data_IF_739373525091
#
_entry.id   IF_739373525091
#
_cell.length_a   1.000
_cell.length_b   1.000
_cell.length_c   1.000
_cell.angle_alpha   90.00
_cell.angle_beta   90.00
_cell.angle_gamma   90.00
#
_symmetry.space_group_name_H-M   'P 1'
#
loop_
_entity.id
_entity.type
_entity.pdbx_description
1 polymer ?
#
# COMPACT_ATOMS: atom_id res chain seq x y z
N UNK A 1 21.66 19.20 -45.86
CA UNK A 1 22.07 18.54 -44.77
C UNK A 1 20.72 18.56 -44.22
N UNK A 2 19.98 17.32 -43.54
CA UNK A 2 19.00 17.63 -43.14
C UNK A 2 19.35 17.21 -41.08
N UNK A 3 19.06 17.83 -40.39
CA UNK A 3 19.41 18.13 -39.25
C UNK A 3 17.88 17.21 -38.66
N UNK A 4 18.80 16.14 -38.29
CA UNK A 4 17.96 15.36 -37.26
C UNK A 4 17.56 15.78 -35.68
N UNK A 5 16.33 17.00 -35.89
CA UNK A 5 15.61 16.78 -34.52
C UNK A 5 15.81 15.73 -33.60
N UNK A 6 16.14 15.64 -32.52
CA UNK A 6 16.28 14.66 -31.66
C UNK A 6 15.04 15.21 -30.64
N UNK A 7 13.85 14.67 -30.77
CA UNK A 7 12.97 15.22 -29.85
C UNK A 7 13.63 13.69 -28.79
N UNK A 8 13.95 14.97 -27.23
CA UNK A 8 13.99 14.02 -26.28
C UNK A 8 12.61 13.87 -25.61
N UNK A 9 12.26 12.23 -25.38
CA UNK A 9 10.92 11.89 -25.05
C UNK A 9 10.48 12.72 -23.63
N UNK A 10 9.88 13.24 -24.08
CA UNK A 10 9.51 14.43 -22.99
C UNK A 10 8.42 13.48 -22.01
N UNK A 11 8.52 12.53 -21.00
CA UNK A 11 8.35 12.30 -20.41
C UNK A 11 7.25 12.83 -20.04
N UNK A 12 5.74 12.71 -19.08
CA UNK A 12 5.02 13.33 -18.31
C UNK A 12 5.39 12.90 -17.46
N UNK A 13 5.10 13.44 -15.87
CA UNK A 13 5.56 13.42 -14.65
C UNK A 13 4.26 12.31 -14.25
N UNK A 14 4.63 11.20 -13.50
CA UNK A 14 3.64 10.46 -12.96
C UNK A 14 2.99 10.60 -11.91
N UNK A 15 1.52 11.60 -12.13
CA UNK A 15 0.65 12.09 -10.47
C UNK A 15 0.40 11.15 -9.94
N UNK A 16 0.40 11.12 -8.60
CA UNK A 16 -0.14 10.59 -7.70
C UNK A 16 -1.29 11.25 -6.43
N UNK A 17 -2.60 11.09 -6.71
CA UNK A 17 -3.18 11.86 -5.80
C UNK A 17 -3.33 11.31 -4.39
N UNK A 18 -3.19 11.65 -3.12
CA UNK A 18 -3.13 11.21 -1.98
C UNK A 18 -3.01 11.95 -1.13
N UNK A 19 -3.49 11.55 0.46
CA UNK A 19 -3.67 12.21 1.80
C UNK A 19 -2.46 11.59 2.38
N UNK A 20 -1.97 12.53 3.04
CA UNK A 20 -0.39 12.59 3.84
C UNK A 20 -0.97 11.58 5.39
N UNK A 21 -0.44 10.32 5.48
CA UNK A 21 -0.56 9.11 6.31
C UNK A 21 -1.07 8.08 5.94
N UNK A 22 -2.01 8.18 5.00
CA UNK A 22 -3.04 7.26 4.59
C UNK A 22 -2.29 5.62 4.23
N UNK A 23 -2.77 4.60 4.96
CA UNK A 23 -1.92 3.71 4.50
C UNK A 23 -1.19 3.22 3.13
N UNK A 24 -2.41 2.93 2.38
CA UNK A 24 -2.63 2.78 1.06
C UNK A 24 -1.78 3.84 0.26
N UNK A 25 -1.93 5.19 0.51
CA UNK A 25 -0.54 6.11 -0.24
C UNK A 25 0.76 5.90 -0.02
N UNK A 26 1.48 5.39 1.30
CA UNK A 26 2.20 5.43 1.94
C UNK A 26 3.01 3.68 0.85
N UNK A 27 2.49 3.60 1.35
CA UNK A 27 2.59 1.77 0.52
C UNK A 27 2.88 2.36 -1.01
N UNK A 28 2.16 2.81 -2.01
CA UNK A 28 2.43 3.22 -3.36
C UNK A 28 3.91 4.11 -2.89
N UNK A 29 3.97 5.31 -2.31
CA UNK A 29 5.35 6.06 -2.07
C UNK A 29 6.34 5.47 -1.59
N UNK A 30 6.28 4.24 -0.99
CA UNK A 30 7.73 3.22 -0.77
C UNK A 30 7.91 2.44 -1.68
N UNK A 31 6.87 1.96 -2.56
CA UNK A 31 7.48 1.11 -3.97
C UNK A 31 7.70 2.20 -5.22
N UNK A 32 7.24 3.15 -4.98
CA UNK A 32 7.62 4.27 -6.49
C UNK A 32 9.08 4.23 -5.72
N UNK A 33 9.50 5.17 -4.96
CA UNK A 33 10.84 5.43 -4.33
C UNK A 33 11.84 4.25 -4.30
N UNK A 34 11.35 2.48 -3.82
CA UNK A 34 12.36 1.49 -4.05
C UNK A 34 12.57 1.35 -5.80
N UNK A 35 11.38 1.18 -6.60
CA UNK A 35 11.44 1.15 -7.96
C UNK A 35 12.32 2.23 -8.92
N UNK A 36 12.73 3.47 -8.14
CA UNK A 36 13.30 4.66 -8.38
C UNK A 36 12.54 5.53 -9.40
N UNK A 37 11.17 5.72 -9.57
CA UNK A 37 10.30 6.20 -9.69
C UNK A 37 10.16 7.99 -8.90
N UNK A 38 10.02 9.09 -9.35
CA UNK A 38 9.81 10.02 -9.03
C UNK A 38 8.25 10.11 -9.37
N UNK A 39 7.57 10.58 -8.43
CA UNK A 39 6.07 11.04 -8.08
C UNK A 39 5.84 12.67 -8.21
N UNK A 40 5.18 12.92 -8.79
CA UNK A 40 4.30 14.35 -8.70
C UNK A 40 3.42 13.82 -7.69
N UNK A 41 3.59 14.27 -6.72
CA UNK A 41 2.65 13.66 -5.36
C UNK A 41 1.71 15.24 -5.32
N UNK A 42 0.30 14.84 -5.56
CA UNK A 42 -0.83 15.88 -5.67
C UNK A 42 -1.97 15.40 -4.31
N UNK A 43 -1.71 16.46 -3.12
CA UNK A 43 -2.30 16.21 -2.25
C UNK A 43 -3.77 16.83 -2.51
N UNK A 44 -4.55 15.74 -1.97
CA UNK A 44 -6.11 15.82 -1.58
C UNK A 44 -6.34 15.71 -0.41
N UNK A 45 -7.69 17.05 -0.03
CA UNK A 45 -7.91 17.20 1.15
C UNK A 45 -9.50 16.43 1.25
N UNK A 46 -9.15 15.18 2.15
CA UNK A 46 -10.44 14.37 2.27
C UNK A 46 -11.41 15.30 3.49
N UNK A 47 -10.92 15.76 4.34
CA UNK A 47 -11.86 16.30 4.76
C UNK A 47 -12.59 17.77 4.36
N UNK A 48 -12.42 18.05 3.70
CA UNK A 48 -12.85 19.33 2.65
C UNK A 48 -13.58 18.57 1.36
N UNK A 49 -13.43 17.30 1.53
CA UNK A 49 -14.79 16.75 0.31
C UNK A 49 -14.20 16.66 -0.81
N UNK A 50 -13.00 16.96 -1.34
CA UNK A 50 -12.26 17.00 -2.50
C UNK A 50 -12.35 16.10 -3.68
N UNK A 51 -12.13 15.08 -3.31
CA UNK A 51 -12.29 13.60 -3.63
C UNK A 51 -13.78 13.35 -4.40
N UNK A 52 -15.21 14.19 -3.17
CA UNK A 52 -16.39 14.16 -3.75
C UNK A 52 -16.98 15.45 -5.12
N UNK A 53 -15.87 16.38 -5.28
CA UNK A 53 -16.10 17.05 -6.14
C UNK A 53 -16.36 16.57 -7.69
N UNK A 54 -17.71 17.12 -8.43
CA UNK A 54 -17.50 16.32 -9.99
C UNK A 54 -16.41 15.74 -10.79
N UNK A 55 -15.37 17.14 -10.31
CA UNK A 55 -14.69 16.94 -11.74
C UNK A 55 -13.50 15.50 -11.35
N UNK A 56 -13.07 15.36 -9.81
CA UNK A 56 -12.65 14.18 -9.66
C UNK A 56 -12.73 12.75 -9.61
N UNK A 57 -14.30 13.00 -9.60
CA UNK A 57 -15.18 11.79 -9.88
C UNK A 57 -14.98 11.19 -11.22
N UNK A 58 -15.17 12.05 -12.02
CA UNK A 58 -15.57 12.20 -13.56
C UNK A 58 -14.22 11.87 -14.53
N UNK A 59 -12.96 12.76 -14.29
CA UNK A 59 -11.81 12.35 -15.01
C UNK A 59 -10.78 11.62 -14.21
N UNK A 60 -10.63 11.78 -12.88
CA UNK A 60 -9.44 10.89 -11.70
C UNK A 60 -10.00 9.65 -11.69
N UNK A 61 -11.05 9.59 -10.95
CA UNK A 61 -11.50 8.10 -10.71
C UNK A 61 -12.85 8.01 -9.70
N UNK A 62 -14.09 7.50 -10.42
CA UNK A 62 -15.37 7.13 -10.15
C UNK A 62 -15.46 6.33 -8.49
N UNK A 63 -14.58 5.94 -8.37
CA UNK A 63 -14.14 5.50 -6.96
C UNK A 63 -14.31 6.67 -5.86
N UNK A 64 -13.37 7.32 -6.36
CA UNK A 64 -13.35 8.97 -5.15
C UNK A 64 -12.52 8.47 -4.23
N UNK A 65 -11.45 7.55 -4.92
CA UNK A 65 -10.19 7.19 -3.64
C UNK A 65 -9.24 7.62 -3.98
N UNK A 66 -8.17 7.58 -2.42
CA UNK A 66 -6.86 8.04 -2.44
C UNK A 66 -6.19 6.43 -2.13
N UNK A 67 -5.28 6.29 -2.79
CA UNK A 67 -3.86 7.06 -3.34
C UNK A 67 -5.13 6.92 -5.19
N UNK A 68 -4.74 7.45 -6.07
CA UNK A 68 -5.24 7.33 -7.48
C UNK A 68 -3.58 7.87 -8.25
N UNK A 69 -3.26 6.89 -9.10
CA UNK A 69 -1.91 7.20 -10.33
C UNK A 69 -2.77 8.09 -11.63
N UNK A 70 -2.06 8.24 -12.11
CA UNK A 70 -2.09 8.93 -13.57
C UNK A 70 -1.11 8.80 -13.84
N UNK A 71 -0.55 7.82 -15.08
CA UNK A 71 0.39 7.69 -15.89
C UNK A 71 0.31 7.80 -17.30
N UNK A 72 0.70 9.41 -17.93
CA UNK A 72 -0.30 9.46 -19.16
C UNK A 72 -1.43 9.13 -19.97
N UNK A 73 -2.26 9.61 -18.66
CA UNK A 73 -3.42 9.00 -19.31
C UNK A 73 -3.64 7.69 -18.81
N UNK A 74 -2.95 7.19 -17.99
CA UNK A 74 -3.56 5.81 -17.35
C UNK A 74 -4.05 5.90 -15.71
N UNK A 75 -5.19 6.18 -15.75
CA UNK A 75 -5.69 6.21 -14.59
C UNK A 75 -5.59 4.74 -13.44
N UNK A 76 -5.11 4.95 -12.79
CA UNK A 76 -5.43 3.93 -11.70
C UNK A 76 -5.31 3.86 -10.24
N UNK A 77 -6.62 3.35 -9.65
CA UNK A 77 -7.05 3.32 -8.67
C UNK A 77 -6.68 1.98 -7.91
N UNK A 78 -6.53 1.83 -6.62
CA UNK A 78 -5.97 0.04 -6.11
C UNK A 78 -4.65 0.28 -5.59
N UNK A 79 -4.24 0.41 -4.03
CA UNK A 79 -2.95 0.63 -3.57
C UNK A 79 -2.01 -0.43 -4.26
N UNK A 80 -2.71 -1.63 -3.89
CA UNK A 80 -1.61 -3.03 -4.59
C UNK A 80 -1.72 -3.14 -5.97
N UNK A 81 -2.73 -2.47 -6.51
CA UNK A 81 -2.57 -2.73 -8.20
C UNK A 81 -1.67 -1.66 -8.77
N UNK A 82 -1.57 -0.90 -8.38
CA UNK A 82 -0.55 0.68 -8.66
C UNK A 82 0.71 -0.38 -8.29
N UNK A 83 1.07 -0.60 -7.09
CA UNK A 83 2.43 -0.95 -6.68
C UNK A 83 3.14 -2.33 -7.56
N UNK A 84 1.86 -3.00 -8.29
CA UNK A 84 2.47 -4.31 -8.83
C UNK A 84 3.30 -3.49 -10.29
N UNK A 85 1.79 -2.78 -11.11
CA UNK A 85 2.01 -1.69 -12.05
C UNK A 85 2.87 -1.22 -12.03
N UNK A 86 3.92 -0.47 -11.28
CA UNK A 86 4.93 0.51 -10.98
C UNK A 86 6.37 -0.69 -10.57
N UNK A 87 6.37 -1.90 -10.32
CA UNK A 87 7.54 -3.01 -10.20
C UNK A 87 7.55 -3.35 -11.40
N UNK A 88 6.11 -3.97 -12.37
CA UNK A 88 6.26 -4.16 -13.74
C UNK A 88 6.74 -3.40 -15.05
N UNK A 89 6.31 -1.93 -14.63
CA UNK A 89 6.71 -0.86 -15.54
C UNK A 89 8.09 -0.51 -15.49
N UNK A 90 8.49 -0.24 -14.36
CA UNK A 90 9.93 0.56 -14.11
C UNK A 90 10.90 0.13 -12.83
N UNK A 91 10.56 -1.52 -12.21
CA UNK A 91 11.10 -2.02 -11.64
C UNK A 91 12.66 -2.31 -12.77
N UNK A 92 13.81 -2.14 -12.18
CA UNK A 92 14.74 -2.76 -13.21
C UNK A 92 15.17 -4.04 -13.13
N UNK A 93 14.48 -5.09 -12.15
CA UNK A 93 14.87 -6.39 -11.94
C UNK A 93 13.58 -7.10 -11.02
N UNK A 94 13.20 -7.91 -10.99
CA UNK A 94 11.43 -8.69 -10.95
C UNK A 94 11.90 -8.99 -9.17
N UNK A 95 12.63 -8.55 -8.50
CA UNK A 95 13.22 -9.21 -7.17
C UNK A 95 11.96 -8.83 -6.24
N UNK A 96 11.19 -7.78 -6.62
CA UNK A 96 10.07 -7.01 -5.34
C UNK A 96 8.81 -7.18 -5.62
N UNK A 97 8.86 -8.26 -6.83
CA UNK A 97 7.83 -9.00 -7.44
C UNK A 97 7.96 -10.15 -8.49
N UNK A 98 8.55 -10.75 -8.13
CA UNK A 98 9.19 -11.65 -8.96
C UNK A 98 8.23 -12.28 -10.37
N UNK A 99 8.55 -12.61 -11.08
CA UNK A 99 7.83 -12.93 -12.78
C UNK A 99 7.62 -14.49 -13.09
N UNK A 100 8.68 -15.54 -11.66
CA UNK A 100 8.36 -16.84 -11.72
C UNK A 100 6.67 -17.19 -10.81
N UNK A 101 5.73 -17.59 -11.54
CA UNK A 101 4.34 -17.71 -11.62
C UNK A 101 4.13 -18.79 -9.92
N UNK A 102 5.08 -19.07 -8.72
CA UNK A 102 5.03 -19.64 -7.87
C UNK A 102 5.41 -18.70 -6.91
N UNK A 103 6.51 -18.10 -7.02
CA UNK A 103 7.51 -17.05 -6.59
C UNK A 103 5.97 -15.74 -6.35
N UNK A 104 5.46 -15.67 -7.94
CA UNK A 104 4.44 -14.43 -7.87
C UNK A 104 3.12 -14.53 -6.73
N UNK A 105 2.68 -15.81 -7.07
CA UNK A 105 1.17 -16.43 -6.02
C UNK A 105 1.60 -16.49 -4.76
N UNK A 106 2.71 -16.41 -4.28
CA UNK A 106 2.82 -15.96 -2.74
C UNK A 106 2.84 -14.90 -2.48
N UNK A 107 3.38 -13.56 -3.32
CA UNK A 107 3.40 -12.31 -3.14
C UNK A 107 1.94 -11.85 -3.58
N UNK A 108 1.29 -12.52 -3.94
CA UNK A 108 -0.26 -11.79 -4.47
C UNK A 108 -1.10 -12.15 -3.47
N UNK A 109 -0.89 -13.69 -3.00
CA UNK A 109 -1.67 -14.37 -1.37
C UNK A 109 -1.56 -13.18 -0.47
N UNK A 110 -0.40 -12.70 -0.22
CA UNK A 110 -0.19 -11.99 1.10
C UNK A 110 -0.57 -10.57 0.84
N UNK A 111 -0.49 -10.17 -0.74
CA UNK A 111 -1.30 -8.94 -1.19
C UNK A 111 -2.81 -8.79 -0.84
N UNK A 112 -3.53 -10.54 -1.34
CA UNK A 112 -4.92 -10.19 -1.26
C UNK A 112 -5.24 -10.04 0.65
N UNK A 113 -4.16 -10.85 1.45
CA UNK A 113 -4.57 -11.27 2.67
C UNK A 113 -4.15 -9.78 3.80
N UNK A 114 -3.39 -9.08 3.12
CA UNK A 114 -3.43 -7.53 3.84
C UNK A 114 -4.62 -6.66 3.27
N UNK A 115 -4.78 -7.06 2.24
CA UNK A 115 -6.47 -6.12 1.91
C UNK A 115 -7.71 -6.84 2.44
N UNK A 116 -7.41 -8.13 2.11
CA UNK A 116 -8.69 -8.48 2.30
C UNK A 116 -9.11 -9.28 3.55
N UNK A 117 -8.13 -9.23 4.76
CA UNK A 117 -8.23 -9.71 5.83
C UNK A 117 -7.14 -8.55 7.31
N UNK A 118 -6.41 -8.45 6.52
CA UNK A 118 -5.15 -7.68 7.99
C UNK A 118 -5.99 -6.21 7.92
N UNK A 119 -5.79 -5.29 6.92
CA UNK A 119 -5.79 -4.11 6.82
C UNK A 119 -7.29 -3.78 6.73
N UNK A 120 -8.46 -4.74 6.35
CA UNK A 120 -9.79 -4.89 6.46
C UNK A 120 -10.16 -4.97 7.73
N UNK A 121 -9.51 -5.83 8.84
CA UNK A 121 -9.61 -5.80 10.63
C UNK A 121 -9.38 -4.49 10.93
N UNK A 122 -8.14 -4.51 10.68
CA UNK A 122 -7.81 -3.24 10.95
C UNK A 122 -8.89 -1.91 10.92
N UNK A 123 -9.41 -1.52 10.10
CA UNK A 123 -10.31 -0.70 9.47
C UNK A 123 -11.71 -0.33 9.90
N UNK A 124 -12.33 -2.19 9.80
CA UNK A 124 -13.33 -2.45 10.87
C UNK A 124 -13.28 -1.99 12.48
N UNK A 125 -11.82 -2.25 12.93
CA UNK A 125 -12.00 -2.04 14.37
C UNK A 125 -11.35 -0.38 14.76
N UNK A 126 -10.63 0.15 13.95
CA UNK A 126 -10.10 1.64 14.35
C UNK A 126 -10.75 2.71 13.71
N UNK A 127 -11.66 2.74 13.05
CA UNK A 127 -11.75 3.88 11.86
C UNK A 127 -13.51 4.13 12.89
N UNK A 128 -14.15 3.51 12.94
CA UNK A 128 -14.74 3.76 14.31
C UNK A 128 -14.30 4.25 15.74
N UNK A 129 -13.16 4.18 15.74
CA UNK A 129 -12.98 4.73 16.85
C UNK A 129 -12.00 6.24 16.84
N UNK A 130 -11.52 5.91 15.64
CA UNK A 130 -11.24 7.09 15.02
C UNK A 130 -11.85 8.14 14.50
N UNK A 131 -12.45 7.74 14.03
CA UNK A 131 -13.36 9.11 13.23
C UNK A 131 -15.23 9.41 13.64
N UNK A 132 -15.48 8.63 14.76
CA UNK A 132 -16.28 8.85 15.01
C UNK A 132 -16.47 8.58 16.73
N UNK A 133 -15.42 8.21 17.47
CA UNK A 133 -14.90 7.51 19.04
C UNK A 133 -15.93 6.77 19.70
N UNK A 134 -16.73 6.30 18.70
CA UNK A 134 -17.25 4.44 18.89
C UNK A 134 -16.57 3.43 19.08
N UNK A 135 -16.35 2.76 20.00
CA UNK A 135 -16.00 1.50 20.03
C UNK A 135 -16.82 0.21 19.23
N UNK A 136 -16.43 -0.41 18.59
CA UNK A 136 -16.56 -1.41 17.40
C UNK A 136 -16.76 -2.68 18.80
N UNK A 137 -17.99 -3.54 18.31
CA UNK A 137 -18.06 -4.74 18.96
C UNK A 137 -16.80 -6.07 19.03
N UNK A 138 -17.08 -6.79 20.11
CA UNK A 138 -15.69 -7.48 20.96
C UNK A 138 -15.37 -8.38 19.27
N UNK A 139 -16.54 -8.54 18.49
CA UNK A 139 -16.01 -9.57 17.21
C UNK A 139 -15.07 -8.84 16.04
N UNK A 140 -15.13 -7.67 16.29
CA UNK A 140 -13.91 -7.21 15.10
C UNK A 140 -12.71 -6.63 15.86
N UNK A 141 -12.82 -6.72 17.32
CA UNK A 141 -10.90 -7.13 17.80
C UNK A 141 -10.98 -8.30 17.96
N UNK A 142 -11.78 -9.41 18.27
CA UNK A 142 -10.96 -10.18 17.95
C UNK A 142 -10.69 -11.00 16.03
N UNK A 143 -11.36 -10.50 15.29
CA UNK A 143 -11.42 -10.74 13.97
C UNK A 143 -9.35 -9.87 13.67
N UNK A 144 -9.69 -9.27 14.21
CA UNK A 144 -8.08 -8.00 13.98
C UNK A 144 -7.14 -8.81 14.71
N UNK A 145 -7.17 -9.44 15.73
CA UNK A 145 -6.11 -10.72 16.52
C UNK A 145 -5.95 -11.62 15.69
N UNK A 146 -6.86 -12.53 15.14
CA UNK A 146 -6.93 -13.55 14.51
C UNK A 146 -5.83 -13.43 13.20
N UNK A 147 -5.81 -12.15 12.28
CA UNK A 147 -5.55 -11.62 10.96
C UNK A 147 -3.97 -11.06 11.54
N UNK A 148 -3.44 -11.03 12.67
CA UNK A 148 -2.08 -10.30 13.25
C UNK A 148 -1.90 -12.10 13.84
N UNK A 149 -3.15 -12.78 14.19
CA UNK A 149 -2.12 -13.98 14.49
C UNK A 149 -1.27 -14.56 13.12
N UNK A 150 -2.21 -14.60 12.52
CA UNK A 150 -1.82 -15.02 11.38
C UNK A 150 -0.55 -14.65 10.41
N UNK A 151 -0.63 -12.98 10.29
CA UNK A 151 0.52 -12.88 9.77
C UNK A 151 1.87 -12.70 11.27
N UNK A 152 1.74 -12.54 12.27
CA UNK A 152 2.87 -13.55 12.96
C UNK A 152 3.30 -14.70 12.51
N UNK A 153 2.82 -16.10 12.59
CA UNK A 153 2.63 -17.51 12.05
C UNK A 153 3.46 -17.99 10.57
N UNK A 154 2.64 -16.30 9.60
CA UNK A 154 3.29 -16.33 8.87
C UNK A 154 5.07 -15.57 8.53
N UNK A 155 5.30 -15.07 9.12
CA UNK A 155 6.83 -14.44 9.53
C UNK A 155 7.47 -15.94 10.71
N UNK A 156 7.11 -17.25 11.36
CA UNK A 156 7.92 -17.96 11.97
C UNK A 156 8.77 -18.44 11.38
N UNK A 157 9.61 -18.06 11.39
CA UNK A 157 11.12 -18.23 11.05
C UNK A 157 11.86 -18.08 9.97
N UNK A 158 10.67 -16.45 8.88
CA UNK A 158 11.00 -15.93 7.85
C UNK A 158 11.56 -14.31 8.22
N UNK A 159 12.59 -14.06 7.44
CA UNK A 159 12.45 -12.72 7.29
C UNK A 159 11.53 -12.02 6.54
N UNK A 160 11.01 -12.66 5.38
CA UNK A 160 9.97 -11.65 4.83
C UNK A 160 8.75 -12.49 4.77
N UNK A 161 7.36 -12.14 4.36
CA UNK A 161 6.30 -12.68 4.61
C UNK A 161 5.59 -13.52 3.11
N UNK A 162 6.59 -13.52 1.99
CA UNK A 162 6.45 -14.17 0.61
C UNK A 162 7.51 -14.61 -0.04
N UNK A 163 8.68 -14.74 1.33
CA UNK A 163 10.14 -15.87 1.09
C UNK A 163 11.00 -15.22 1.63
N UNK A 164 12.29 -15.76 0.33
CA UNK A 164 13.39 -15.60 1.47
C UNK A 164 13.86 -14.01 1.20
N UNK A 165 13.38 -13.09 0.43
CA UNK A 165 13.82 -11.76 -0.32
C UNK A 165 12.90 -10.75 0.40
N UNK A 166 12.52 -9.43 0.75
CA UNK A 166 11.89 -8.30 0.70
C UNK A 166 11.14 -8.58 -1.16
N UNK A 167 9.70 -7.83 -0.56
CA UNK A 167 8.99 -8.15 -1.93
C UNK A 167 7.80 -6.82 -1.60
N UNK A 168 7.06 -6.64 -2.26
CA UNK A 168 5.50 -6.14 -2.25
C UNK A 168 4.87 -5.74 -1.19
N UNK A 169 4.44 -7.50 -1.26
CA UNK A 169 3.68 -7.94 -0.06
C UNK A 169 4.22 -7.38 1.22
N UNK A 170 5.41 -7.46 1.89
CA UNK A 170 6.17 -6.99 2.89
C UNK A 170 5.71 -5.59 3.04
N UNK A 171 6.09 -4.88 1.85
CA UNK A 171 5.72 -2.74 2.14
C UNK A 171 4.49 -2.59 2.21
N UNK A 172 3.64 -3.56 1.63
CA UNK A 172 2.11 -2.95 1.94
C UNK A 172 1.97 -3.66 3.86
N UNK A 173 2.22 -4.88 4.00
CA UNK A 173 1.96 -5.23 5.36
C UNK A 173 2.56 -4.71 6.30
N UNK A 174 4.13 -3.91 6.09
CA UNK A 174 4.40 -3.33 7.17
C UNK A 174 3.86 -1.91 7.18
N UNK A 175 3.43 -1.48 6.19
CA UNK A 175 2.64 0.06 6.37
C UNK A 175 1.13 -0.53 7.21
N UNK A 176 0.52 -1.42 7.33
CA UNK A 176 -0.61 -1.34 7.39
C UNK A 176 -0.32 -2.19 9.03
N UNK A 177 0.87 -2.65 9.46
CA UNK A 177 0.79 -2.55 10.95
C UNK A 177 1.94 -1.76 11.36
N UNK A 178 2.62 -0.60 11.07
CA UNK A 178 3.14 0.12 11.32
C UNK A 178 1.79 1.62 11.89
N UNK A 179 0.72 1.33 11.34
CA UNK A 179 -0.55 2.16 11.27
C UNK A 179 -1.42 2.24 12.61
N UNK A 180 -0.86 1.37 13.89
CA UNK A 180 -1.66 0.98 15.05
C UNK A 180 -1.21 1.78 15.64
N UNK A 181 -2.22 2.50 16.62
CA UNK A 181 -1.87 3.49 17.16
C UNK A 181 -0.86 3.43 18.30
N UNK A 182 0.14 4.02 18.59
CA UNK A 182 1.27 3.96 19.39
C UNK A 182 1.13 4.41 21.32
N UNK A 183 1.17 3.38 21.89
CA UNK A 183 0.52 3.24 23.12
C UNK A 183 -0.23 2.79 23.91
N UNK A 184 -1.59 3.00 24.50
CA UNK A 184 -2.13 2.09 25.65
C UNK A 184 -3.26 0.88 24.29
N UNK A 185 -2.97 1.02 23.32
CA UNK A 185 -3.82 0.41 22.57
C UNK A 185 -2.30 -0.70 21.33
N UNK A 186 -1.44 -0.33 21.68
CA UNK A 186 -0.43 -0.78 21.21
C UNK A 186 0.11 -2.34 21.45
N UNK A 187 -1.35 -3.40 21.10
CA UNK A 187 -0.98 -5.32 21.15
C UNK A 187 0.10 -5.34 20.22
N UNK A 188 0.38 -5.47 19.19
CA UNK A 188 1.95 -5.36 18.34
C UNK A 188 3.01 -5.80 19.29
N UNK A 189 2.67 -5.22 20.20
CA UNK A 189 4.10 -5.90 21.43
C UNK A 189 4.04 -7.41 21.72
N UNK A 190 2.54 -8.05 21.55
CA UNK A 190 2.79 -9.69 21.89
C UNK A 190 3.30 -10.18 20.45
N UNK A 191 3.04 -10.16 19.47
CA UNK A 191 3.22 -10.62 18.40
C UNK A 191 5.10 -10.16 18.17
N UNK A 192 6.14 -11.30 18.65
CA UNK A 192 7.13 -11.26 18.51
C UNK A 192 7.69 -10.97 16.55
N UNK A 193 7.32 -11.96 15.93
CA UNK A 193 7.61 -11.73 14.46
C UNK A 193 7.23 -10.76 13.80
N UNK A 194 6.25 -10.07 13.82
CA UNK A 194 6.04 -8.80 14.06
C UNK A 194 6.53 -7.44 14.28
N UNK A 195 7.51 -7.84 15.19
CA UNK A 195 7.81 -6.31 15.78
C UNK A 195 9.53 -6.53 14.90
N UNK A 196 10.03 -7.85 15.15
CA UNK A 196 11.43 -7.94 14.30
C UNK A 196 10.80 -7.88 13.01
N UNK A 197 10.10 -7.88 12.20
CA UNK A 197 9.83 -7.81 10.72
C UNK A 197 10.07 -6.14 10.48
N UNK A 198 8.76 -5.12 11.37
CA UNK A 198 8.90 -4.03 11.40
C UNK A 198 10.13 -3.29 11.38
N UNK A 199 11.28 -3.52 12.23
CA UNK A 199 12.21 -3.39 12.41
C UNK A 199 13.55 -4.12 11.08
N UNK A 200 12.75 -4.85 10.62
CA UNK A 200 13.81 -5.68 9.59
C UNK A 200 13.34 -4.35 8.24
N UNK A 201 12.75 -4.08 7.71
CA UNK A 201 12.21 -2.98 6.92
C UNK A 201 12.41 -1.73 6.82
N UNK A 202 12.50 -1.15 8.03
CA UNK A 202 13.07 0.51 8.38
C UNK A 202 14.46 0.41 8.84
#
# INVERSE_FOLDING_TARGET
HIVHIVFADFKMPIDLYQLTGSPPCRAVLLTAAAVGVDLNVKNVDLSAGEHLKSEFIKSVNPQHTVPTLDDDGLYLCESRAIMTYLVNQYGKNDSLYPNDPKKRAMVDQKLYFDMGTLYRSFADYYYPIIFTGITPEQAKYDKLHEALSLLDKFLEGENYVAGKTLTLADITLVVSVSNFPVGKYSFIQHYLFIKTFIKSIK
#
